data_IF_046069173789
#
_entry.id   IF_046069173789
#
_cell.length_a   1.000
_cell.length_b   1.000
_cell.length_c   1.000
_cell.angle_alpha   90.00
_cell.angle_beta   90.00
_cell.angle_gamma   90.00
#
_symmetry.space_group_name_H-M   'P 1'
#
loop_
_entity.id
_entity.type
_entity.pdbx_description
1 polymer ?
#
# COMPACT_ATOMS: atom_id res chain seq x y z
N UNK A 1 -20.99 -22.28 33.08
CA UNK A 1 -20.24 -22.19 31.22
C UNK A 1 -21.22 -20.88 30.92
N UNK A 2 -19.93 -19.70 31.14
CA UNK A 2 -20.03 -18.30 30.58
C UNK A 2 -20.56 -18.75 28.65
N UNK A 3 -21.04 -18.23 28.26
CA UNK A 3 -21.72 -18.34 26.91
C UNK A 3 -20.95 -17.20 26.10
N UNK A 4 -20.12 -17.64 24.97
CA UNK A 4 -19.05 -16.27 24.38
C UNK A 4 -20.16 -15.59 23.28
N UNK A 5 -20.12 -14.80 23.96
CA UNK A 5 -20.87 -13.46 23.09
C UNK A 5 -20.09 -13.24 21.84
N UNK A 6 -20.28 -14.17 21.13
CA UNK A 6 -19.49 -13.44 19.65
C UNK A 6 -20.31 -12.23 19.74
N UNK A 7 -19.45 -11.28 19.72
CA UNK A 7 -19.61 -9.64 19.62
C UNK A 7 -19.38 -9.86 17.99
N UNK A 8 -20.74 -10.17 16.94
CA UNK A 8 -20.79 -10.24 15.72
C UNK A 8 -21.13 -8.59 15.22
N UNK A 9 -20.12 -7.62 14.83
CA UNK A 9 -20.26 -6.83 14.85
C UNK A 9 -19.35 -7.03 13.74
N UNK A 10 -18.73 -7.11 12.40
CA UNK A 10 -17.85 -7.28 11.93
C UNK A 10 -18.21 -5.70 10.96
N UNK A 11 -17.25 -4.89 11.05
CA UNK A 11 -17.43 -4.03 10.89
C UNK A 11 -16.68 -3.54 9.07
N UNK A 12 -16.95 -2.27 8.61
CA UNK A 12 -16.02 -2.12 7.69
C UNK A 12 -14.62 -1.59 7.41
N UNK A 13 -14.30 -1.22 8.94
CA UNK A 13 -13.07 -1.12 9.87
C UNK A 13 -12.25 -2.32 9.57
N UNK A 14 -13.23 -3.06 9.43
CA UNK A 14 -12.51 -5.14 9.61
C UNK A 14 -12.02 -5.33 8.04
N UNK A 15 -12.67 -5.32 7.34
CA UNK A 15 -12.58 -5.13 5.73
C UNK A 15 -11.34 -4.86 5.49
N UNK A 16 -11.43 -3.40 5.65
CA UNK A 16 -10.38 -2.78 5.03
C UNK A 16 -8.75 -3.09 6.09
N UNK A 17 -9.24 -3.74 7.22
CA UNK A 17 -8.03 -4.50 8.05
C UNK A 17 -7.75 -5.64 7.11
N UNK A 18 -8.11 -6.56 7.40
CA UNK A 18 -8.16 -7.67 6.00
C UNK A 18 -7.63 -7.32 5.06
N UNK A 19 -7.81 -6.04 4.03
CA UNK A 19 -7.10 -6.15 2.50
C UNK A 19 -5.71 -5.18 3.04
N UNK A 20 -5.49 -4.45 4.36
CA UNK A 20 -4.31 -4.11 4.40
C UNK A 20 -3.32 -5.01 4.91
N UNK A 21 -3.89 -6.16 5.81
CA UNK A 21 -3.24 -7.58 6.18
C UNK A 21 -3.22 -8.16 4.82
N UNK A 22 -3.79 -8.49 3.83
CA UNK A 22 -2.93 -9.07 2.66
C UNK A 22 -2.02 -8.46 1.92
N UNK A 23 -1.96 -7.04 1.59
CA UNK A 23 -1.13 -6.37 1.09
C UNK A 23 0.12 -6.58 1.59
N UNK A 24 0.33 -6.38 3.49
CA UNK A 24 1.22 -6.88 4.22
C UNK A 24 1.69 -8.01 3.84
N UNK A 25 0.88 -9.09 4.08
CA UNK A 25 1.88 -10.70 3.60
C UNK A 25 2.22 -10.69 2.21
N UNK A 26 1.87 -9.95 0.92
CA UNK A 26 1.79 -10.33 -0.19
C UNK A 26 3.39 -10.09 -0.45
N UNK A 27 3.93 -11.14 -0.77
CA UNK A 27 5.72 -11.17 -1.75
C UNK A 27 5.03 -10.42 -2.76
N UNK A 28 5.94 -9.59 -3.12
CA UNK A 28 6.81 -8.63 -4.15
C UNK A 28 7.98 -8.60 -4.95
N UNK A 29 8.32 -8.77 -5.80
CA UNK A 29 9.91 -8.66 -7.14
C UNK A 29 9.75 -7.38 -7.30
N UNK A 30 11.02 -7.13 -6.16
CA UNK A 30 11.94 -5.47 -6.12
C UNK A 30 11.91 -5.43 -7.52
N UNK A 31 12.13 -4.47 -8.57
CA UNK A 31 12.30 -3.98 -9.69
C UNK A 31 12.88 -2.57 -9.44
N UNK A 32 13.75 -2.37 -8.69
CA UNK A 32 14.25 -1.27 -8.46
C UNK A 32 15.80 -1.05 -9.13
N UNK A 33 15.95 -0.11 -10.27
CA UNK A 33 17.58 -0.08 -10.63
C UNK A 33 18.38 0.58 -9.66
N UNK A 34 19.37 -0.10 -9.70
CA UNK A 34 20.96 -0.09 -9.02
C UNK A 34 21.74 1.23 -9.94
N UNK A 35 22.63 1.73 -9.22
CA UNK A 35 23.61 2.38 -10.32
C UNK A 35 24.52 1.40 -11.23
N UNK A 36 24.52 0.40 -10.78
CA UNK A 36 25.05 -0.13 -12.43
C UNK A 36 23.89 -0.73 -13.47
N UNK A 37 23.07 -0.05 -13.44
CA UNK A 37 22.01 -0.38 -14.31
C UNK A 37 20.91 -2.14 -14.03
N UNK A 38 21.74 -2.46 -13.15
CA UNK A 38 21.00 -3.70 -13.11
C UNK A 38 19.45 -3.95 -12.17
N UNK A 39 18.69 -4.27 -11.95
CA UNK A 39 17.29 -4.60 -11.24
C UNK A 39 17.49 -5.78 -10.00
N UNK A 40 17.20 -5.07 -8.66
CA UNK A 40 17.37 -5.31 -7.95
C UNK A 40 16.79 -7.05 -7.55
N UNK A 41 15.75 -7.36 -8.12
CA UNK A 41 15.00 -9.07 -8.13
C UNK A 41 14.88 -9.63 -6.62
N UNK A 42 14.98 -8.78 -5.45
CA UNK A 42 14.61 -9.14 -4.25
C UNK A 42 13.12 -9.96 -4.18
N UNK A 43 13.08 -10.55 -3.34
CA UNK A 43 11.48 -11.22 -3.12
C UNK A 43 11.00 -10.41 -1.85
N UNK A 44 10.33 -9.16 -1.56
CA UNK A 44 9.99 -8.77 -0.42
C UNK A 44 8.58 -8.64 0.19
N UNK A 45 8.57 -9.19 1.46
CA UNK A 45 7.27 -9.14 2.05
C UNK A 45 6.48 -7.66 2.09
N UNK A 46 5.27 -7.22 2.13
CA UNK A 46 4.81 -6.12 2.08
C UNK A 46 5.10 -5.10 3.32
N UNK A 47 5.11 -5.81 4.34
CA UNK A 47 5.25 -5.62 5.52
C UNK A 47 6.88 -5.03 5.82
N UNK A 48 7.54 -5.63 5.25
CA UNK A 48 9.32 -5.32 5.36
C UNK A 48 9.76 -4.38 4.27
N UNK A 49 8.72 -4.08 3.55
CA UNK A 49 9.22 -3.26 2.15
C UNK A 49 9.82 -2.20 2.39
N UNK A 50 9.00 -1.32 3.21
CA UNK A 50 10.03 0.06 3.82
C UNK A 50 11.32 -0.11 4.40
N UNK A 51 11.60 -0.90 5.18
CA UNK A 51 12.87 -1.41 5.56
C UNK A 51 13.67 -2.04 4.17
N UNK A 52 13.24 -3.19 3.62
CA UNK A 52 14.08 -3.21 2.38
C UNK A 52 14.44 -1.63 1.63
N UNK A 53 13.81 -0.72 1.45
CA UNK A 53 14.33 0.26 0.44
C UNK A 53 15.30 1.33 1.52
N UNK A 54 14.87 0.96 2.47
CA UNK A 54 16.24 1.97 3.65
C UNK A 54 17.49 1.16 3.36
N UNK A 55 17.55 -0.49 4.11
CA UNK A 55 18.60 -1.24 4.08
C UNK A 55 19.31 -1.35 2.49
N UNK A 56 18.83 -2.07 1.59
CA UNK A 56 19.11 -1.98 0.42
C UNK A 56 19.01 -0.87 -0.80
N UNK A 57 18.47 0.33 -1.12
CA UNK A 57 18.53 1.06 -1.83
C UNK A 57 18.39 2.72 -0.92
N UNK A 58 19.14 2.99 0.16
CA UNK A 58 19.33 3.98 0.76
C UNK A 58 17.86 4.93 0.78
N UNK A 59 16.76 4.25 1.25
CA UNK A 59 15.82 5.50 1.07
C UNK A 59 15.44 5.48 2.70
N UNK A 60 16.65 6.55 3.22
CA UNK A 60 16.94 6.82 4.50
C UNK A 60 16.76 8.38 4.45
N UNK A 61 16.94 8.77 5.93
CA UNK A 61 16.49 10.57 6.07
C UNK A 61 15.05 11.13 6.76
N UNK A 62 15.29 11.95 6.86
CA UNK A 62 14.09 12.96 7.37
C UNK A 62 12.97 12.58 6.33
N UNK A 63 11.26 13.01 6.55
CA UNK A 63 10.59 12.62 6.22
C UNK A 63 10.34 13.52 4.83
N UNK A 64 11.40 14.73 5.18
CA UNK A 64 11.29 15.36 3.85
C UNK A 64 12.67 16.04 2.88
N UNK A 65 13.26 14.36 3.31
CA UNK A 65 14.21 14.05 2.18
C UNK A 65 13.82 13.28 0.72
N UNK A 66 14.34 14.33 0.09
CA UNK A 66 14.00 13.57 -1.05
C UNK A 66 14.88 12.67 -2.13
N UNK A 67 13.96 12.04 -2.68
CA UNK A 67 14.47 10.61 -3.05
C UNK A 67 13.73 10.55 -4.77
N UNK A 68 14.33 9.57 -5.36
CA UNK A 68 14.35 9.56 -6.85
C UNK A 68 13.62 7.86 -7.11
N UNK A 69 12.28 7.82 -7.41
CA UNK A 69 12.08 6.76 -7.68
C UNK A 69 12.79 5.91 -9.02
N UNK A 70 13.55 4.86 -8.69
CA UNK A 70 14.32 3.80 -9.77
C UNK A 70 13.62 3.04 -10.24
N UNK A 71 12.65 2.53 -10.07
CA UNK A 71 11.78 1.62 -10.84
C UNK A 71 11.97 1.58 -11.50
N UNK A 72 12.06 -0.23 -12.12
CA UNK A 72 12.06 -0.17 -13.64
C UNK A 72 11.12 0.42 -14.52
N UNK A 73 11.22 1.14 -15.46
CA UNK A 73 10.31 1.71 -16.61
C UNK A 73 9.41 3.38 -15.76
N UNK A 74 9.31 3.51 -14.66
CA UNK A 74 9.14 4.88 -14.25
C UNK A 74 10.22 6.28 -14.49
N UNK A 75 8.90 6.94 -14.45
CA UNK A 75 9.23 8.67 -15.16
C UNK A 75 8.93 9.36 -14.02
N UNK A 76 8.81 9.42 -12.96
CA UNK A 76 8.17 9.78 -12.36
C UNK A 76 9.26 9.80 -11.16
N UNK A 77 10.29 11.18 -10.34
CA UNK A 77 11.69 11.59 -10.11
C UNK A 77 11.67 11.86 -8.83
N UNK A 78 10.58 12.49 -8.34
CA UNK A 78 11.02 13.66 -7.32
C UNK A 78 10.08 13.43 -6.19
N UNK A 79 10.43 12.99 -5.39
CA UNK A 79 9.44 12.63 -3.79
C UNK A 79 9.85 12.61 -2.51
N UNK A 80 9.54 13.51 -1.77
CA UNK A 80 9.35 13.01 -0.49
C UNK A 80 10.06 11.86 0.01
N UNK A 81 10.12 11.32 1.31
CA UNK A 81 9.98 10.03 1.64
C UNK A 81 8.87 8.89 1.62
N UNK A 82 7.93 9.81 2.46
CA UNK A 82 6.73 9.25 2.93
C UNK A 82 6.05 8.65 1.27
N UNK A 83 5.69 9.84 0.28
CA UNK A 83 5.30 10.16 -1.07
C UNK A 83 6.02 8.70 -1.94
N UNK A 84 7.39 8.43 -1.88
CA UNK A 84 8.01 7.77 -2.49
C UNK A 84 7.45 6.23 -1.93
N UNK A 85 7.61 6.26 -0.64
CA UNK A 85 6.80 5.07 -0.57
C UNK A 85 5.43 4.64 -0.59
N UNK A 86 4.23 5.51 -0.34
CA UNK A 86 3.36 5.93 -1.10
C UNK A 86 3.10 5.41 -2.92
N UNK A 87 4.01 5.91 -3.65
CA UNK A 87 3.86 6.14 -5.13
C UNK A 87 4.31 4.49 -5.13
N UNK A 88 5.45 3.84 -4.61
CA UNK A 88 5.79 2.49 -5.13
C UNK A 88 4.87 1.55 -4.32
N UNK A 89 3.72 1.61 -3.42
CA UNK A 89 2.52 0.86 -3.20
C UNK A 89 1.51 1.03 -4.09
N UNK A 90 1.64 2.20 -5.02
CA UNK A 90 0.50 2.69 -6.15
C UNK A 90 0.68 2.00 -7.36
N UNK A 91 1.98 2.26 -7.30
CA UNK A 91 2.07 2.18 -9.02
C UNK A 91 3.12 1.03 -9.20
N UNK A 92 3.51 0.26 -8.56
CA UNK A 92 5.16 -0.20 -8.37
C UNK A 92 4.39 -2.07 -7.49
N UNK A 93 3.74 -2.22 -6.80
CA UNK A 93 3.01 -3.25 -5.72
C UNK A 93 1.31 -2.99 -5.84
N UNK A 94 1.28 -2.26 -7.15
CA UNK A 94 -0.46 -2.18 -7.15
C UNK A 94 -1.31 -2.18 -6.15
N UNK A 95 -0.97 -1.74 -4.99
CA UNK A 95 -2.09 -1.78 -3.58
C UNK A 95 -3.15 -1.37 -4.26
N UNK A 96 -4.40 -1.68 -3.89
CA UNK A 96 -5.61 -1.71 -4.42
C UNK A 96 -6.95 -1.74 -3.37
N UNK A 97 -7.62 -0.49 -2.93
CA UNK A 97 -8.45 -0.50 -2.08
C UNK A 97 -10.09 -0.45 -2.34
N UNK A 98 -10.27 -2.30 -2.77
CA UNK A 98 -11.78 -1.93 -3.16
C UNK A 98 -13.08 -1.11 -2.10
N UNK A 99 -14.05 -1.19 -2.91
CA UNK A 99 -15.43 -0.66 -1.85
C UNK A 99 -16.06 -1.87 -1.40
N UNK A 100 -15.99 -2.23 0.31
CA UNK A 100 -16.75 -2.83 0.14
C UNK A 100 -18.62 -3.14 -0.26
N UNK A 101 -18.87 -2.35 -0.69
CA UNK A 101 -20.62 -2.40 -1.18
C UNK A 101 -20.11 -1.85 -2.54
N UNK A 102 -19.42 -1.48 -3.41
CA UNK A 102 -19.54 -1.30 -4.77
C UNK A 102 -18.35 -2.32 -5.67
N UNK A 103 -18.54 -2.06 -6.71
CA UNK A 103 -17.03 -2.89 -7.64
C UNK A 103 -15.98 -1.55 -7.86
N UNK A 104 -16.18 -0.65 -7.32
CA UNK A 104 -14.97 0.35 -7.37
C UNK A 104 -13.69 -0.01 -6.79
N UNK A 105 -12.42 0.82 -7.09
CA UNK A 105 -11.50 0.11 -6.64
C UNK A 105 -10.85 1.58 -6.67
N UNK A 106 -9.70 1.60 -5.49
CA UNK A 106 -8.77 3.05 -5.04
C UNK A 106 -7.80 2.13 -5.31
N UNK A 107 -6.23 3.89 -5.43
CA UNK A 107 -5.49 3.84 -5.39
C UNK A 107 -4.97 3.82 -3.78
N UNK A 108 -5.76 5.03 -3.13
CA UNK A 108 -5.63 5.05 -1.50
C UNK A 108 -7.01 4.75 -0.63
N UNK A 109 -6.53 4.32 0.44
CA UNK A 109 -7.37 4.11 1.43
C UNK A 109 -8.32 4.85 1.95
N UNK A 110 -7.76 6.35 1.90
CA UNK A 110 -8.48 7.33 2.35
C UNK A 110 -9.63 8.03 1.40
N UNK A 111 -9.22 7.60 0.03
CA UNK A 111 -10.31 7.64 -1.44
C UNK A 111 -11.12 6.88 -0.95
N UNK A 112 -11.25 5.63 -1.09
CA UNK A 112 -12.11 4.58 -0.64
C UNK A 112 -13.21 5.21 0.13
N UNK A 113 -12.35 5.60 1.65
CA UNK A 113 -13.79 6.00 2.43
C UNK A 113 -14.55 7.30 2.11
N UNK A 114 -13.83 8.12 1.62
CA UNK A 114 -14.43 9.20 1.21
C UNK A 114 -15.56 8.81 0.56
N UNK A 115 -14.79 7.82 -0.63
CA UNK A 115 -16.24 7.40 -1.67
C UNK A 115 -17.52 7.06 -0.92
N UNK A 116 -16.97 5.46 0.13
CA UNK A 116 -18.16 4.76 0.58
C UNK A 116 -18.58 5.74 0.99
N UNK A 117 -18.36 6.93 2.32
CA UNK A 117 -19.18 7.92 3.34
C UNK A 117 -20.08 8.91 2.45
N UNK A 118 -19.40 9.05 1.37
CA UNK A 118 -20.39 10.57 0.17
C UNK A 118 -20.73 9.94 -0.80
N UNK A 119 -20.48 9.13 -2.28
CA UNK A 119 -20.35 8.79 -2.90
C UNK A 119 -20.97 7.14 -3.35
N UNK A 120 -20.60 6.36 -3.09
CA UNK A 120 -20.90 5.35 -2.76
C UNK A 120 -22.35 4.86 -3.02
N UNK A 121 -22.87 4.60 -4.65
CA UNK A 121 -24.36 4.04 -5.08
C UNK A 121 -24.58 3.07 -4.04
N UNK A 122 -23.75 2.66 -3.59
CA UNK A 122 -24.48 0.97 -2.75
C UNK A 122 -24.17 1.32 -0.65
N UNK A 123 -24.25 2.49 -0.58
CA UNK A 123 -24.19 2.93 0.45
C UNK A 123 -25.05 2.87 1.46
N UNK A 124 -25.24 1.90 2.46
CA UNK A 124 -26.52 1.53 3.19
C UNK A 124 -26.35 2.62 4.43
N UNK A 125 -27.41 3.55 4.80
CA UNK A 125 -28.74 4.54 5.41
C UNK A 125 -28.71 3.81 6.70
#
# INVERSE_FOLDING_TARGET
>A
MPSAHLNSSWSVEDDVSLIENAHFQKFSTCRWILDNGISCNAWVQGKNFSHHLRDSHGVTGAHSSQHRCRWEGCRERDFNRDCLIRHLREQHLPWRWPCPTCDQDFTRKNTMFDHRNRNCPNRMV
#
